data_IF_551930617593
#
_entry.id   IF_551930617593
#
_cell.length_a   1.000
_cell.length_b   1.000
_cell.length_c   1.000
_cell.angle_alpha   90.00
_cell.angle_beta   90.00
_cell.angle_gamma   90.00
#
_symmetry.space_group_name_H-M   'P 1'
#
loop_
_entity.id
_entity.type
_entity.pdbx_description
1 polymer ?
#
# COMPACT_ATOMS: atom_id res chain seq x y z
N UNK A 1 1.57 16.34 4.68
CA UNK A 1 0.76 16.16 6.10
C UNK A 1 0.06 17.32 6.81
N UNK A 2 1.10 18.03 7.57
CA UNK A 2 0.88 19.35 8.19
C UNK A 2 0.21 20.20 7.39
N UNK A 3 1.02 20.24 6.33
CA UNK A 3 0.53 21.42 4.97
C UNK A 3 -1.04 21.40 4.57
N UNK A 4 -1.86 19.91 4.69
CA UNK A 4 -2.93 19.89 4.38
C UNK A 4 -3.63 18.81 3.99
N UNK A 5 -2.71 18.08 3.34
CA UNK A 5 -2.74 16.58 2.99
C UNK A 5 -3.28 15.67 3.94
N UNK A 6 -4.09 14.90 3.70
CA UNK A 6 -4.74 13.89 4.34
C UNK A 6 -3.59 12.46 4.16
N UNK A 7 -3.31 12.33 3.29
CA UNK A 7 -2.37 10.69 2.84
C UNK A 7 -1.17 11.37 2.08
N UNK A 8 0.08 10.56 2.14
CA UNK A 8 0.87 10.70 1.48
C UNK A 8 1.05 9.14 1.21
N UNK A 9 1.93 8.46 0.16
CA UNK A 9 2.00 7.17 0.02
C UNK A 9 3.78 6.88 -0.62
N UNK A 10 3.97 5.62 0.01
CA UNK A 10 5.32 5.16 -0.75
C UNK A 10 4.86 5.08 -2.49
N UNK A 11 5.94 5.08 -3.20
CA UNK A 11 6.06 4.83 -4.65
C UNK A 11 5.47 3.26 -4.85
N UNK A 12 5.20 3.08 -5.97
CA UNK A 12 4.78 1.48 -6.20
C UNK A 12 5.95 1.04 -6.39
N UNK A 13 7.23 0.98 -6.77
CA UNK A 13 8.62 0.52 -7.04
C UNK A 13 9.25 0.56 -5.42
N UNK A 14 9.04 1.61 -4.41
CA UNK A 14 9.57 1.39 -3.04
C UNK A 14 9.06 0.39 -2.38
N UNK A 15 9.72 -0.81 -2.00
CA UNK A 15 9.27 -1.45 -1.29
C UNK A 15 10.43 -2.02 -0.23
N UNK A 16 11.37 -2.10 -0.40
CA UNK A 16 13.21 -2.31 0.41
C UNK A 16 14.24 -2.55 -0.03
N UNK A 17 14.75 -1.71 -0.95
CA UNK A 17 15.80 -1.21 -1.49
C UNK A 17 17.16 -1.28 -0.74
N UNK A 18 18.17 -1.49 -1.37
CA UNK A 18 19.59 -1.40 -0.27
C UNK A 18 19.77 0.60 0.44
N UNK A 19 18.92 1.37 -0.38
CA UNK A 19 19.26 2.23 0.47
C UNK A 19 18.19 3.16 1.53
N UNK A 20 17.07 2.24 1.31
CA UNK A 20 15.84 2.42 2.56
C UNK A 20 15.28 0.88 2.75
N UNK A 21 15.77 0.30 3.57
CA UNK A 21 14.95 -0.84 4.60
C UNK A 21 13.27 -0.37 4.31
N UNK A 22 12.83 -1.39 4.17
CA UNK A 22 11.56 -1.40 4.54
C UNK A 22 10.52 -1.18 5.96
N UNK A 23 11.48 -1.23 6.96
CA UNK A 23 11.43 -1.39 8.21
C UNK A 23 11.46 0.29 8.99
N UNK A 24 12.64 0.56 8.68
CA UNK A 24 13.29 1.82 8.96
C UNK A 24 12.36 2.58 8.21
N UNK A 25 11.79 2.85 7.19
CA UNK A 25 10.51 3.67 6.66
C UNK A 25 9.42 3.82 7.27
N UNK A 26 9.07 2.61 7.41
CA UNK A 26 7.50 2.52 8.17
C UNK A 26 7.69 3.46 9.81
N UNK A 27 8.88 3.11 10.61
CA UNK A 27 8.89 3.69 11.60
C UNK A 27 9.04 5.74 11.54
N UNK A 28 9.96 5.89 10.54
CA UNK A 28 10.20 7.46 10.58
C UNK A 28 8.86 7.74 9.64
N UNK A 29 7.48 7.17 8.81
CA UNK A 29 6.69 7.16 8.41
C UNK A 29 6.00 7.97 9.46
N UNK A 30 5.68 6.81 10.18
CA UNK A 30 4.67 6.73 11.75
C UNK A 30 5.15 7.66 12.65
N UNK A 31 5.71 8.45 12.45
CA UNK A 31 6.92 9.17 13.20
C UNK A 31 5.96 10.64 12.91
N UNK A 32 6.12 10.76 11.46
CA UNK A 32 5.59 11.98 10.86
C UNK A 32 4.61 12.11 10.82
N UNK A 33 3.45 11.37 10.58
CA UNK A 33 2.16 11.43 10.70
C UNK A 33 1.75 11.26 12.08
N UNK A 34 1.70 11.27 12.76
CA UNK A 34 1.31 11.29 14.62
C UNK A 34 1.88 12.29 14.60
N UNK A 35 3.13 13.40 14.17
CA UNK A 35 3.63 14.73 14.10
C UNK A 35 2.40 15.53 13.45
N UNK A 36 2.34 15.21 12.06
CA UNK A 36 1.01 16.00 11.89
C UNK A 36 0.06 15.89 12.44
N UNK A 37 -0.81 14.41 12.79
CA UNK A 37 -1.94 14.60 13.69
C UNK A 37 -2.15 15.41 14.86
N UNK A 38 -1.03 15.83 15.59
CA UNK A 38 -0.69 16.14 16.66
C UNK A 38 -0.79 17.96 16.69
N UNK A 39 -0.22 18.18 15.44
CA UNK A 39 -0.30 19.57 14.94
C UNK A 39 -1.53 20.23 14.22
N UNK A 40 -2.49 19.33 13.52
CA UNK A 40 -3.85 19.57 13.06
C UNK A 40 -4.75 18.92 13.82
N UNK A 41 -4.94 18.38 14.56
CA UNK A 41 -6.22 17.44 14.95
C UNK A 41 -6.94 16.87 14.15
N UNK A 42 -6.62 16.45 12.81
CA UNK A 42 -6.85 15.47 12.07
C UNK A 42 -6.05 14.25 11.61
N UNK A 43 -7.31 12.73 11.32
CA UNK A 43 -6.83 12.09 11.28
C UNK A 43 -5.44 11.83 9.67
N UNK A 44 -4.61 11.67 9.71
CA UNK A 44 -3.48 11.64 8.72
C UNK A 44 -3.00 9.93 8.77
N UNK A 45 -2.51 9.79 7.51
CA UNK A 45 -1.79 8.27 6.97
C UNK A 45 -1.09 8.66 5.94
N UNK A 46 0.05 7.36 5.69
CA UNK A 46 0.71 7.04 4.62
C UNK A 46 0.46 5.81 4.30
N UNK A 47 0.50 5.52 2.81
CA UNK A 47 0.35 4.02 2.50
C UNK A 47 1.05 3.58 2.18
N UNK A 48 1.57 2.57 3.72
CA UNK A 48 2.84 1.84 3.55
C UNK A 48 2.86 0.41 3.05
N UNK A 49 4.04 0.72 1.68
CA UNK A 49 3.99 -0.40 0.75
C UNK A 49 4.54 -1.79 1.27
N UNK A 50 3.80 -2.91 1.57
CA UNK A 50 3.60 -3.67 1.59
C UNK A 50 4.62 -5.14 0.55
N UNK A 51 4.67 -4.93 -0.49
CA UNK A 51 4.63 -5.76 -1.69
C UNK A 51 6.05 -5.92 -1.70
N UNK A 52 5.99 -7.35 -1.70
CA UNK A 52 6.98 -8.33 -1.44
C UNK A 52 7.39 -9.21 -2.43
N UNK A 53 8.04 -10.28 -2.43
CA UNK A 53 8.42 -10.93 -3.28
C UNK A 53 7.65 -12.60 -3.02
N UNK A 54 7.73 -12.69 -1.58
CA UNK A 54 6.83 -13.72 -0.88
C UNK A 54 5.42 -13.34 -0.23
N UNK A 55 4.87 -14.24 0.39
CA UNK A 55 3.74 -14.30 0.57
C UNK A 55 4.00 -14.04 2.64
N UNK A 56 4.69 -14.57 2.87
CA UNK A 56 5.27 -14.62 4.06
C UNK A 56 5.79 -13.34 4.28
N UNK A 57 7.00 -12.35 3.53
CA UNK A 57 7.51 -11.61 3.49
C UNK A 57 6.22 -9.89 3.70
N UNK A 58 5.29 -10.28 2.56
CA UNK A 58 4.11 -9.48 2.89
C UNK A 58 3.24 -9.16 4.23
N UNK A 59 3.13 -10.70 4.36
CA UNK A 59 2.50 -10.87 5.97
C UNK A 59 3.10 -10.11 7.08
N UNK A 60 4.62 -10.58 7.15
CA UNK A 60 5.84 -9.48 8.16
C UNK A 60 5.39 -8.19 8.06
N UNK A 61 5.64 -7.46 6.85
CA UNK A 61 5.32 -6.09 6.71
C UNK A 61 3.93 -5.29 7.10
N UNK A 62 2.68 -6.11 6.41
CA UNK A 62 1.44 -5.82 6.91
C UNK A 62 1.24 -5.82 8.51
N UNK A 63 1.82 -6.96 8.89
CA UNK A 63 1.70 -7.10 10.77
C UNK A 63 2.26 -6.10 11.70
N UNK A 64 3.41 -5.79 11.05
CA UNK A 64 3.76 -4.64 11.44
C UNK A 64 3.02 -3.56 11.26
N UNK A 65 3.10 -3.15 10.15
CA UNK A 65 2.12 -1.67 10.19
C UNK A 65 1.18 -1.82 10.62
N UNK A 66 0.35 -2.68 11.21
CA UNK A 66 -0.94 -3.08 11.71
C UNK A 66 -0.45 -2.86 13.14
N UNK A 67 0.62 -3.33 13.78
CA UNK A 67 1.83 -3.28 14.90
C UNK A 67 2.09 -2.12 15.69
N UNK A 68 2.36 -1.16 14.66
CA UNK A 68 3.21 0.17 14.84
C UNK A 68 1.59 1.44 14.51
N UNK A 69 0.30 0.87 14.03
CA UNK A 69 -1.15 1.53 14.39
C UNK A 69 -1.26 2.14 12.96
N UNK A 70 -0.63 1.78 11.63
CA UNK A 70 -0.84 2.35 10.83
C UNK A 70 -2.31 2.31 10.29
N UNK A 71 -2.96 2.98 9.54
CA UNK A 71 -4.57 3.25 9.35
C UNK A 71 -4.89 2.66 7.74
N UNK A 72 -3.65 2.63 7.07
CA UNK A 72 -3.82 1.89 5.32
C UNK A 72 -2.52 1.36 5.03
N UNK A 73 -2.66 0.68 4.30
CA UNK A 73 -1.46 -0.42 3.58
C UNK A 73 -1.69 -0.04 1.75
N UNK A 74 -0.44 -0.17 1.21
CA UNK A 74 -0.69 -0.44 0.10
C UNK A 74 -0.10 -1.55 -0.60
N UNK A 75 -0.52 -2.28 -1.51
CA UNK A 75 -0.21 -3.47 -2.58
C UNK A 75 -0.47 -2.71 -4.08
N UNK A 76 0.50 -3.86 -5.00
CA UNK A 76 1.01 -3.03 -6.28
C UNK A 76 -0.10 -4.54 -6.94
N UNK A 77 -0.97 -4.21 -8.12
CA UNK A 77 -1.43 -5.11 -8.84
C UNK A 77 -0.32 -6.42 -9.18
N UNK A 78 0.55 -6.17 -9.15
CA UNK A 78 1.58 -7.21 -9.83
C UNK A 78 2.37 -8.10 -8.97
N UNK A 79 0.99 -8.69 -7.71
CA UNK A 79 1.44 -9.59 -6.97
C UNK A 79 0.74 -10.61 -7.28
N UNK A 80 -0.29 -10.23 -8.21
CA UNK A 80 -1.01 -10.69 -8.82
C UNK A 80 -2.41 -11.55 -7.66
N UNK A 81 -3.53 -11.88 -8.81
CA UNK A 81 -4.87 -11.30 -8.00
C UNK A 81 -5.42 -12.94 -6.70
N UNK A 82 -4.36 -13.95 -6.43
CA UNK A 82 -4.65 -14.89 -5.41
C UNK A 82 -3.89 -14.36 -3.92
N UNK A 83 -2.78 -13.09 -4.29
CA UNK A 83 -1.86 -12.01 -3.14
C UNK A 83 -3.22 -11.40 -2.68
N UNK A 84 -3.36 -10.61 -3.84
CA UNK A 84 -4.37 -9.46 -3.60
C UNK A 84 -5.85 -10.05 -2.93
N UNK A 85 -6.47 -11.06 -2.96
CA UNK A 85 -7.31 -11.46 -2.38
C UNK A 85 -6.78 -12.25 -1.16
N UNK A 86 -5.68 -13.00 -0.86
CA UNK A 86 -5.24 -13.09 0.54
C UNK A 86 -4.89 -11.72 1.32
N UNK A 87 -4.59 -10.43 0.69
CA UNK A 87 -4.16 -9.48 1.48
C UNK A 87 -5.62 -8.77 1.63
N UNK A 88 -6.73 -9.19 1.12
CA UNK A 88 -8.15 -8.27 1.30
C UNK A 88 -8.70 -9.07 2.31
N UNK A 89 -8.54 -10.10 2.70
CA UNK A 89 -8.85 -10.93 3.46
C UNK A 89 -8.67 -10.54 5.12
N UNK A 90 -6.99 -10.52 4.65
CA UNK A 90 -6.07 -9.71 5.93
C UNK A 90 -6.69 -8.48 6.40
N UNK A 91 -6.49 -7.57 5.30
CA UNK A 91 -7.10 -6.42 5.66
C UNK A 91 -8.14 -6.32 6.34
N UNK A 92 -9.69 -6.71 6.17
CA UNK A 92 -10.80 -7.09 6.33
C UNK A 92 -10.30 -7.51 8.31
N UNK A 93 -9.90 -8.38 8.23
CA UNK A 93 -9.53 -9.40 9.55
C UNK A 93 -8.55 -8.16 10.89
N UNK A 94 -7.84 -7.22 10.10
CA UNK A 94 -6.82 -6.45 10.99
C UNK A 94 -7.38 -4.96 11.09
N UNK A 95 -8.46 -4.59 10.75
CA UNK A 95 -9.38 -3.24 10.62
C UNK A 95 -8.36 -2.23 9.59
N UNK A 96 -7.80 -2.44 8.40
CA UNK A 96 -6.97 -2.17 7.77
C UNK A 96 -7.29 -1.63 6.81
N UNK A 97 -7.28 -0.48 6.61
CA UNK A 97 -7.43 0.25 4.76
C UNK A 97 -6.92 -0.28 3.86
N UNK A 98 -6.75 -0.44 2.86
CA UNK A 98 -5.86 -1.66 1.79
C UNK A 98 -6.21 -0.85 0.59
N UNK A 99 -4.87 0.02 0.14
CA UNK A 99 -4.82 0.86 -1.35
C UNK A 99 -4.30 -0.62 -2.28
N UNK A 100 -4.62 -0.43 -3.17
CA UNK A 100 -4.34 -1.16 -4.92
C UNK A 100 -3.88 -0.09 -5.67
N UNK A 101 -2.18 -0.39 -5.63
CA UNK A 101 -1.75 0.60 -6.91
C UNK A 101 -1.82 -0.68 -8.18
N UNK A 102 -1.87 0.24 -9.66
CA UNK A 102 -2.12 -0.83 -10.37
C UNK A 102 -1.11 -1.07 -11.38
N UNK A 103 -0.31 -1.21 -10.76
CA UNK A 103 0.96 -1.17 -11.79
C UNK A 103 1.02 -2.61 -12.53
N UNK A 104 1.74 -2.22 -13.93
CA UNK A 104 1.83 -2.94 -15.06
C UNK A 104 0.54 -3.11 -15.75
N UNK A 105 -0.47 -2.77 -15.10
CA UNK A 105 -1.87 -2.31 -15.58
C UNK A 105 -2.05 -2.31 -17.52
N UNK A 106 -1.18 -0.98 -17.68
CA UNK A 106 -1.08 -0.46 -19.13
C UNK A 106 -0.76 -1.42 -20.15
N UNK A 107 0.27 -2.68 -19.74
CA UNK A 107 0.48 -3.72 -20.81
C UNK A 107 -0.50 -4.02 -21.60
N UNK A 108 -1.54 -4.69 -20.73
CA UNK A 108 -2.85 -5.30 -21.05
C UNK A 108 -4.13 -4.07 -21.68
N UNK A 109 -3.60 -3.20 -20.80
CA UNK A 109 -5.52 -2.40 -21.01
C UNK A 109 -5.04 -1.46 -22.04
N UNK A 110 -3.94 -0.64 -22.56
CA UNK A 110 -3.98 0.52 -23.40
C UNK A 110 -4.35 0.31 -24.71
N UNK A 111 -4.46 -0.99 -25.53
CA UNK A 111 -4.52 -0.94 -26.65
C UNK A 111 -6.04 -1.33 -26.84
N UNK A 112 -6.38 -0.23 -27.82
CA UNK A 112 -8.27 -0.48 -28.41
C UNK A 112 -8.66 -1.81 -28.69
N UNK A 113 -7.62 -2.43 -29.56
CA UNK A 113 -7.91 -3.37 -30.84
C UNK A 113 -7.47 -4.45 -29.80
N UNK A 114 -6.68 -5.26 -28.77
CA UNK A 114 -6.24 -5.58 -28.17
C UNK A 114 -5.78 -5.96 -26.89
N UNK A 115 -6.51 -6.69 -26.06
CA UNK A 115 -6.06 -6.61 -24.40
C UNK A 115 -7.59 -6.82 -23.80
N UNK A 116 -7.28 -6.37 -22.77
CA UNK A 116 -8.50 -5.90 -21.36
C UNK A 116 -8.93 -4.60 -21.27
N UNK A 117 -10.48 -4.00 -21.00
CA UNK A 117 -10.53 -2.93 -20.92
C UNK A 117 -10.01 -2.81 -19.83
N UNK A 118 -9.41 -1.64 -18.89
CA UNK A 118 -9.33 -1.88 -17.53
C UNK A 118 -10.93 -1.80 -16.55
N UNK A 119 -11.93 -1.04 -17.31
CA UNK A 119 -12.87 -1.64 -16.44
C UNK A 119 -13.66 -2.89 -16.35
N UNK A 120 -13.01 -3.73 -16.52
CA UNK A 120 -13.30 -5.13 -16.65
C UNK A 120 -12.25 -5.65 -15.18
N UNK A 121 -11.07 -5.39 -14.60
CA UNK A 121 -10.07 -5.23 -13.76
C UNK A 121 -10.51 -4.58 -12.30
N UNK A 122 -11.49 -3.60 -12.54
CA UNK A 122 -11.94 -2.85 -11.58
C UNK A 122 -12.95 -3.54 -11.12
N UNK A 123 -13.63 -4.99 -11.62
CA UNK A 123 -14.94 -5.23 -11.17
C UNK A 123 -14.13 -6.65 -10.25
N UNK A 124 -12.95 -7.27 -10.60
CA UNK A 124 -12.32 -8.21 -10.32
C UNK A 124 -12.03 -8.02 -8.68
#
# INVERSE_FOLDING_TARGET
LKGGLDFLKDDENINSQPFMRWRERFLYCMEGINKAVAKTGQTKGSYLNVTAATQEDMYERAEYAKQIGSVIVMIDLVIGYTAIQTMGHWARKADMILHLHRAGHSTYTRQKNHGLNFRVICKW
#
